data_IF_170299248092
#
_entry.id   IF_170299248092
#
_cell.length_a   1.000
_cell.length_b   1.000
_cell.length_c   1.000
_cell.angle_alpha   90.00
_cell.angle_beta   90.00
_cell.angle_gamma   90.00
#
_symmetry.space_group_name_H-M   'P 1'
#
loop_
_entity.id
_entity.type
_entity.pdbx_description
1 polymer ?
#
# COMPACT_ATOMS: atom_id res chain seq x y z
N UNK A 1 -11.53 12.80 -7.78
CA UNK A 1 -10.52 13.03 -7.15
C UNK A 1 -9.43 11.66 -7.55
N UNK A 2 -8.41 11.12 -7.95
CA UNK A 2 -7.42 10.38 -7.92
C UNK A 2 -7.45 10.01 -6.84
N UNK A 3 -6.77 10.61 -5.88
CA UNK A 3 -6.25 10.31 -4.74
C UNK A 3 -7.39 9.73 -3.54
N UNK A 4 -9.05 10.19 -4.29
CA UNK A 4 -9.90 9.52 -3.30
C UNK A 4 -10.20 8.14 -3.09
N UNK A 5 -9.75 7.59 -4.59
CA UNK A 5 -10.03 5.97 -5.33
C UNK A 5 -8.56 5.18 -4.65
N UNK A 6 -6.99 6.20 -3.99
CA UNK A 6 -6.88 5.26 -3.60
C UNK A 6 -6.71 5.27 -1.60
N UNK A 7 -7.07 6.29 -1.23
CA UNK A 7 -7.92 6.03 0.26
C UNK A 7 -8.30 5.10 0.19
N UNK A 8 -9.62 4.83 -0.46
CA UNK A 8 -10.68 3.53 -0.71
C UNK A 8 -10.14 2.59 -0.51
N UNK A 9 -8.87 2.36 -1.56
CA UNK A 9 -8.24 0.77 -2.12
C UNK A 9 -6.99 0.41 -0.61
N UNK A 10 -6.53 1.48 0.14
CA UNK A 10 -5.75 1.31 1.31
C UNK A 10 -6.46 0.96 2.49
N UNK A 11 -7.71 1.81 2.39
CA UNK A 11 -8.82 1.12 3.64
C UNK A 11 -8.97 -0.50 3.39
N UNK A 12 -9.70 -0.75 2.46
CA UNK A 12 -10.53 -2.24 1.75
C UNK A 12 -8.65 -3.41 2.06
N UNK A 13 -7.78 -2.60 1.72
CA UNK A 13 -6.45 -3.18 2.05
C UNK A 13 -6.46 -3.46 3.86
N UNK A 14 -6.53 -2.42 4.11
CA UNK A 14 -6.43 -3.03 5.88
C UNK A 14 -7.70 -3.76 6.87
N UNK A 15 -8.54 -3.67 5.90
CA UNK A 15 -9.86 -4.75 6.07
C UNK A 15 -9.37 -6.19 6.04
N UNK A 16 -8.97 -6.41 4.52
CA UNK A 16 -8.62 -7.40 3.88
C UNK A 16 -7.39 -8.20 5.05
N UNK A 17 -6.72 -7.30 5.79
CA UNK A 17 -5.16 -7.76 6.37
C UNK A 17 -6.28 -8.12 7.64
N UNK A 18 -7.23 -7.44 8.33
CA UNK A 18 -8.11 -8.12 9.37
C UNK A 18 -8.97 -9.34 9.38
N UNK A 19 -9.49 -9.24 8.66
CA UNK A 19 -10.51 -10.21 8.18
C UNK A 19 -10.14 -11.47 7.34
N UNK A 20 -8.64 -11.19 6.83
CA UNK A 20 -8.34 -12.83 6.40
C UNK A 20 -7.55 -13.78 7.43
N UNK A 21 -6.76 -14.64 6.33
CA UNK A 21 -5.71 -15.91 7.10
C UNK A 21 -4.91 -14.67 8.43
N UNK A 22 -4.14 -15.76 9.20
CA UNK A 22 -3.48 -14.75 10.52
C UNK A 22 -2.37 -14.69 9.47
N UNK A 23 -2.06 -13.30 8.85
CA UNK A 23 -0.86 -12.68 8.58
C UNK A 23 0.47 -12.51 9.53
N UNK A 24 1.84 -12.73 9.02
CA UNK A 24 2.42 -12.88 10.51
C UNK A 24 2.52 -11.26 10.76
N UNK A 25 2.87 -10.70 12.10
CA UNK A 25 2.49 -9.64 12.28
C UNK A 25 3.89 -8.76 12.07
N UNK A 26 5.00 -8.99 11.70
CA UNK A 26 6.11 -8.36 11.15
C UNK A 26 5.82 -7.85 9.64
N UNK A 27 5.43 -8.58 8.91
CA UNK A 27 4.54 -8.03 7.27
C UNK A 27 3.69 -7.35 7.98
N UNK A 28 2.76 -7.67 8.46
CA UNK A 28 1.45 -6.46 8.84
C UNK A 28 1.68 -5.06 9.24
N UNK A 29 2.76 -5.45 10.29
CA UNK A 29 3.40 -3.75 10.95
C UNK A 29 4.13 -3.26 9.57
N UNK A 30 5.21 -3.73 9.15
CA UNK A 30 5.54 -3.22 7.71
C UNK A 30 4.89 -2.32 6.63
N UNK A 31 3.88 -3.56 6.18
CA UNK A 31 2.24 -2.88 5.32
C UNK A 31 1.89 -1.66 5.69
N UNK A 32 1.08 -1.86 7.38
CA UNK A 32 0.59 -0.74 7.74
C UNK A 32 1.13 0.62 7.94
N UNK A 33 2.98 0.22 8.56
CA UNK A 33 3.47 1.91 8.29
C UNK A 33 3.94 2.41 6.95
N UNK A 34 3.98 1.52 5.96
CA UNK A 34 4.07 2.16 4.54
C UNK A 34 2.85 2.75 3.94
N UNK A 35 1.72 1.88 4.00
CA UNK A 35 -0.01 2.76 4.11
C UNK A 35 0.09 4.15 4.87
N UNK A 36 0.66 4.26 6.03
CA UNK A 36 0.48 5.14 6.80
C UNK A 36 1.23 6.47 6.10
N UNK A 37 2.73 6.33 5.54
CA UNK A 37 3.33 6.77 4.85
C UNK A 37 2.82 7.50 3.61
N UNK A 38 2.28 6.92 3.09
CA UNK A 38 1.39 7.14 1.45
C UNK A 38 0.43 7.89 2.32
N UNK A 39 -0.65 7.63 3.34
CA UNK A 39 -1.78 8.67 3.10
C UNK A 39 -1.16 9.86 3.58
N UNK A 40 0.43 10.15 4.31
CA UNK A 40 0.38 10.96 4.88
C UNK A 40 1.29 12.14 3.84
N UNK A 41 2.02 11.29 2.79
CA UNK A 41 2.04 11.73 1.61
C UNK A 41 0.92 12.75 0.39
N UNK A 42 0.15 11.84 0.34
CA UNK A 42 -1.41 12.25 0.08
C UNK A 42 -2.13 13.50 0.64
N UNK A 43 -1.11 13.57 2.17
CA UNK A 43 -1.96 14.95 2.76
C UNK A 43 -1.09 16.16 2.39
N UNK A 44 0.28 15.90 2.12
CA UNK A 44 1.42 17.48 2.43
C UNK A 44 1.24 17.69 1.05
N UNK A 45 0.33 18.03 0.09
CA UNK A 45 0.24 18.55 -1.30
C UNK A 45 1.75 18.05 -1.82
N UNK A 46 3.17 18.40 -0.99
CA UNK A 46 3.82 18.20 -2.00
C UNK A 46 4.65 16.72 -1.58
N UNK A 47 4.52 15.59 -2.61
CA UNK A 47 4.81 14.73 -2.66
C UNK A 47 6.47 14.46 -3.03
N UNK A 48 7.54 14.87 -2.62
CA UNK A 48 8.54 14.92 -3.39
C UNK A 48 8.83 13.20 -3.73
N UNK A 49 9.60 13.35 -5.39
CA UNK A 49 9.47 12.17 -6.44
C UNK A 49 10.08 11.45 -5.76
N UNK A 50 11.55 11.77 -4.89
CA UNK A 50 11.95 10.54 -4.13
C UNK A 50 11.49 9.67 -2.88
N UNK A 51 10.52 10.33 -2.30
CA UNK A 51 9.88 9.50 -1.40
C UNK A 51 8.88 8.81 -1.55
N UNK A 52 8.10 9.12 -3.04
CA UNK A 52 7.66 8.78 -3.85
C UNK A 52 7.88 7.09 -4.25
N UNK A 53 9.06 7.06 -4.93
CA UNK A 53 9.85 6.10 -5.70
C UNK A 53 10.54 5.11 -4.50
N UNK A 54 10.53 5.41 -3.55
CA UNK A 54 11.32 4.26 -2.04
C UNK A 54 9.56 3.58 -2.02
N UNK A 55 8.72 4.11 -1.63
CA UNK A 55 7.27 3.64 -1.28
C UNK A 55 6.71 2.76 -2.21
N UNK A 56 6.74 3.29 -3.46
CA UNK A 56 6.57 2.25 -4.42
C UNK A 56 7.35 1.02 -4.45
N UNK A 57 8.65 1.16 -4.19
CA UNK A 57 9.52 -0.10 -4.21
C UNK A 57 9.16 -1.35 -2.93
N UNK A 58 9.12 -0.57 -1.38
CA UNK A 58 8.68 -1.32 -0.29
C UNK A 58 7.63 -1.68 -0.41
N UNK A 59 6.44 -1.16 -1.36
CA UNK A 59 5.20 -1.80 -1.33
C UNK A 59 5.05 -3.05 -2.25
N UNK A 60 6.28 -2.84 -4.06
CA UNK A 60 6.28 -3.76 -4.33
C UNK A 60 6.91 -5.15 -3.84
N UNK A 61 8.16 -4.83 -2.67
CA UNK A 61 8.26 -5.92 -1.74
C UNK A 61 7.28 -6.42 -0.89
N UNK A 62 6.68 -5.63 -0.16
CA UNK A 62 5.11 -6.43 0.53
C UNK A 62 4.40 -7.55 -0.28
N UNK A 63 4.34 -6.83 -1.87
CA UNK A 63 3.46 -7.45 -2.26
C UNK A 63 3.86 -9.04 -2.64
N UNK A 64 5.30 -9.14 -2.53
CA UNK A 64 6.11 -10.50 -3.42
C UNK A 64 6.13 -11.24 -2.27
N UNK A 65 5.92 -10.61 -0.67
CA UNK A 65 5.85 -11.49 0.37
C UNK A 65 4.69 -11.88 0.64
N UNK A 66 3.50 -11.71 0.34
CA UNK A 66 2.40 -11.81 0.28
C UNK A 66 1.66 -12.78 -1.16
N UNK A 67 2.66 -12.71 -2.15
CA UNK A 67 2.02 -13.77 -3.08
C UNK A 67 1.85 -15.28 -3.13
N UNK A 68 2.49 -15.69 -2.59
CA UNK A 68 2.42 -17.22 -1.95
C UNK A 68 1.25 -17.43 -1.09
N UNK A 69 1.06 -16.56 -0.05
CA UNK A 69 0.59 -17.18 1.42
C UNK A 69 -1.03 -16.24 1.37
N UNK A 70 -0.87 -15.14 0.99
CA UNK A 70 -2.31 -14.01 0.71
C UNK A 70 -2.20 -13.49 -0.52
N UNK A 71 -3.16 -14.14 -1.15
CA UNK A 71 -3.02 -13.45 -2.59
C UNK A 71 -3.89 -12.36 -2.42
N UNK A 72 -4.83 -12.60 -2.15
CA UNK A 72 -5.95 -11.27 -1.69
C UNK A 72 -5.02 -10.02 -1.56
N UNK A 73 -4.22 -9.83 -0.44
CA UNK A 73 -3.38 -9.02 0.08
C UNK A 73 -2.45 -8.57 -1.15
N UNK A 74 -2.24 -9.42 -1.36
CA UNK A 74 -0.80 -9.16 -2.88
C UNK A 74 -1.65 -8.50 -3.70
N UNK A 75 -2.82 -8.91 -4.24
CA UNK A 75 -3.54 -8.03 -5.31
C UNK A 75 -3.89 -7.04 -4.52
N UNK A 76 -4.20 -6.53 -3.45
CA UNK A 76 -4.71 -5.17 -3.18
C UNK A 76 -3.75 -4.38 -2.81
N UNK A 77 -2.23 -4.60 -2.52
CA UNK A 77 -0.86 -3.67 -2.61
C UNK A 77 -0.80 -3.56 -4.20
N UNK A 78 -0.71 -4.55 -4.81
CA UNK A 78 -0.66 -4.05 -6.16
C UNK A 78 -1.25 -3.17 -6.85
N UNK A 79 -2.98 -3.12 -6.22
CA UNK A 79 -3.72 -2.10 -6.71
C UNK A 79 -3.55 -0.51 -5.86
N UNK A 80 -2.96 -0.49 -5.28
CA UNK A 80 -1.99 0.98 -4.25
C UNK A 80 -0.98 1.20 -5.14
N UNK A 81 -0.09 0.31 -5.66
CA UNK A 81 1.26 0.71 -6.27
C UNK A 81 0.82 1.25 -7.63
N UNK A 82 0.13 0.56 -8.15
CA UNK A 82 -0.24 1.52 -9.63
C UNK A 82 -1.38 2.38 -9.52
N UNK A 83 -2.42 2.74 -8.37
CA UNK A 83 -2.69 4.18 -8.15
C UNK A 83 -1.99 5.28 -8.01
N UNK A 84 -0.27 4.83 -7.07
CA UNK A 84 0.17 6.25 -6.61
C UNK A 84 1.13 6.06 -7.73
N UNK A 85 1.44 5.40 -8.57
CA UNK A 85 2.33 5.49 -9.84
C UNK A 85 1.14 6.25 -10.92
N UNK A 86 0.12 6.12 -10.96
CA UNK A 86 -0.82 7.10 -11.68
C UNK A 86 -1.08 8.27 -11.82
N UNK A 87 -0.82 8.71 -10.32
CA UNK A 87 -0.41 9.88 -9.41
C UNK A 87 0.82 10.99 -9.61
N UNK A 88 1.48 9.86 -10.42
CA UNK A 88 2.79 10.36 -10.45
C UNK A 88 4.07 10.40 -9.50
N UNK A 89 3.32 9.65 -8.22
CA UNK A 89 4.12 9.19 -7.39
C UNK A 89 4.74 8.04 -7.28
#
# INVERSE_FOLDING_TARGET
MPTGHLRETIAKLREEIVAGKPVRPDQVDVLHETLAEVETLLEAEEAEAGSSAWLVERLREAEAGFEGSHPNIATAVRAVVNALSRLGI
#
